data_IF_369966908285
#
_entry.id   IF_369966908285
#
_cell.length_a   1.000
_cell.length_b   1.000
_cell.length_c   1.000
_cell.angle_alpha   90.00
_cell.angle_beta   90.00
_cell.angle_gamma   90.00
#
_symmetry.space_group_name_H-M   'P 1'
#
loop_
_entity.id
_entity.type
_entity.pdbx_description
1 polymer ?
#
# COMPACT_ATOMS: atom_id res chain seq x y z
N UNK A 1 -2.43 17.60 32.20
CA UNK A 1 -2.90 17.09 31.70
C UNK A 1 -2.88 17.38 30.11
N UNK A 2 -3.41 18.65 30.03
CA UNK A 2 -3.16 19.23 28.62
C UNK A 2 -1.88 19.47 27.64
N UNK A 3 -0.52 19.21 28.43
CA UNK A 3 0.69 19.02 27.72
C UNK A 3 1.08 18.26 26.92
N UNK A 4 0.50 16.98 27.30
CA UNK A 4 0.63 16.02 26.57
C UNK A 4 -0.38 15.45 25.42
N UNK A 5 -1.35 16.25 25.74
CA UNK A 5 -2.32 15.88 24.40
C UNK A 5 -1.44 16.86 23.50
N UNK A 6 -0.92 18.08 23.61
CA UNK A 6 -0.51 18.69 22.37
C UNK A 6 0.30 18.17 21.23
N UNK A 7 0.92 17.48 22.24
CA UNK A 7 2.30 16.59 21.85
C UNK A 7 2.00 15.03 20.61
N UNK A 8 0.10 14.60 20.66
CA UNK A 8 0.19 13.70 19.92
C UNK A 8 -0.97 14.54 18.69
N UNK A 9 -0.92 15.63 19.09
CA UNK A 9 -1.70 16.20 17.49
C UNK A 9 -0.82 16.77 16.94
N UNK A 10 0.74 16.62 17.14
CA UNK A 10 1.68 17.25 16.79
C UNK A 10 2.21 16.26 15.66
N UNK A 11 2.28 14.88 16.23
CA UNK A 11 2.81 13.75 15.28
C UNK A 11 2.00 13.20 14.46
N UNK A 12 0.16 13.42 14.37
CA UNK A 12 -0.56 12.98 13.67
C UNK A 12 -0.84 13.82 12.02
N UNK A 13 -0.14 15.30 12.22
CA UNK A 13 0.01 15.71 10.85
C UNK A 13 1.31 15.59 9.87
N UNK A 14 2.03 15.21 10.03
CA UNK A 14 2.90 15.01 9.74
C UNK A 14 3.35 13.71 8.49
N UNK A 15 2.40 12.86 8.65
CA UNK A 15 2.19 11.89 8.04
C UNK A 15 2.09 11.32 6.68
N UNK A 16 1.51 12.59 5.82
CA UNK A 16 1.17 12.29 4.14
C UNK A 16 1.06 12.91 3.28
N UNK A 17 2.80 13.45 3.14
CA UNK A 17 3.21 14.23 2.45
C UNK A 17 4.50 13.78 1.75
N UNK A 18 4.57 12.25 1.11
CA UNK A 18 5.59 12.29 0.64
C UNK A 18 5.52 12.65 -0.83
N UNK A 19 6.11 13.49 -1.55
CA UNK A 19 5.96 13.61 -2.71
C UNK A 19 6.31 11.91 -3.69
N UNK A 20 5.58 11.94 -4.29
CA UNK A 20 5.55 10.83 -5.14
C UNK A 20 6.75 10.78 -6.52
N UNK A 21 7.38 9.94 -6.88
CA UNK A 21 8.48 9.87 -7.72
C UNK A 21 7.85 9.34 -9.24
N UNK A 22 7.69 10.40 -9.75
CA UNK A 22 7.02 10.04 -11.31
C UNK A 22 8.03 10.23 -12.48
N UNK A 23 9.08 10.55 -12.35
CA UNK A 23 9.92 10.24 -13.78
C UNK A 23 11.44 10.41 -12.98
N UNK A 24 12.22 9.75 -14.39
CA UNK A 24 13.91 9.35 -13.81
C UNK A 24 14.22 10.56 -15.26
N UNK A 25 15.57 11.13 -14.98
CA UNK A 25 16.49 11.97 -15.97
C UNK A 25 17.15 10.85 -16.86
N UNK A 26 17.30 10.71 -17.70
CA UNK A 26 17.83 10.02 -18.91
C UNK A 26 19.06 11.11 -19.29
N UNK A 27 18.70 11.69 -19.30
CA UNK A 27 20.10 12.90 -20.08
C UNK A 27 19.65 14.33 -19.92
N UNK A 28 20.54 15.06 -19.43
CA UNK A 28 20.77 16.35 -19.32
C UNK A 28 22.05 16.82 -19.64
N UNK A 29 22.40 18.38 -20.64
CA UNK A 29 22.93 18.91 -20.62
C UNK A 29 23.15 20.71 -20.43
N UNK A 30 23.78 21.31 -19.38
CA UNK A 30 24.16 23.02 -19.93
C UNK A 30 23.51 22.77 -18.24
N UNK A 31 22.79 24.08 -18.47
CA UNK A 31 22.25 24.40 -17.18
C UNK A 31 20.52 24.07 -16.63
N UNK A 32 20.39 23.12 -16.07
CA UNK A 32 18.72 22.45 -15.77
C UNK A 32 18.89 21.67 -14.28
N UNK A 33 17.49 22.71 -14.16
CA UNK A 33 17.21 22.34 -12.36
C UNK A 33 16.37 21.96 -11.88
N UNK A 34 15.77 21.13 -10.98
CA UNK A 34 14.55 21.40 -10.63
C UNK A 34 14.55 22.68 -9.35
N UNK A 35 13.32 22.62 -10.00
CA UNK A 35 13.13 23.95 -8.62
C UNK A 35 13.63 25.19 -8.97
N UNK A 36 14.32 25.13 -9.65
CA UNK A 36 15.44 26.19 -9.53
C UNK A 36 16.31 26.80 -8.78
N UNK A 37 16.60 25.65 -8.00
CA UNK A 37 17.42 25.72 -6.75
C UNK A 37 18.46 24.30 -7.40
N UNK A 38 17.83 23.13 -7.66
CA UNK A 38 18.85 21.81 -7.39
C UNK A 38 19.00 21.72 -9.17
N UNK A 39 20.57 21.55 -9.19
CA UNK A 39 21.02 20.81 -10.38
C UNK A 39 20.10 19.21 -10.69
N UNK A 40 20.25 19.73 -11.95
CA UNK A 40 19.48 17.93 -12.75
C UNK A 40 20.94 16.89 -12.89
N UNK A 41 21.00 15.92 -12.49
CA UNK A 41 21.88 14.70 -13.02
C UNK A 41 21.14 13.72 -13.87
N UNK A 42 21.57 12.80 -14.44
CA UNK A 42 21.44 11.45 -14.84
C UNK A 42 20.89 10.57 -14.13
N UNK A 43 19.79 10.17 -13.81
CA UNK A 43 18.99 9.37 -12.67
C UNK A 43 18.75 9.73 -11.87
N UNK A 44 18.81 10.84 -11.71
CA UNK A 44 17.92 11.78 -11.35
C UNK A 44 16.24 11.10 -11.02
N UNK A 45 15.40 11.12 -10.08
CA UNK A 45 14.23 10.92 -9.80
C UNK A 45 13.35 12.29 -9.70
N UNK A 46 12.48 12.74 -10.52
CA UNK A 46 11.56 13.78 -10.17
C UNK A 46 10.39 13.27 -10.02
N UNK A 47 9.65 14.18 -8.87
CA UNK A 47 8.40 13.80 -8.06
C UNK A 47 7.34 14.65 -8.44
N UNK A 48 6.27 14.75 -8.65
CA UNK A 48 4.94 15.27 -8.95
C UNK A 48 4.46 16.98 -8.58
N UNK A 49 5.09 17.21 -7.73
CA UNK A 49 5.43 18.59 -6.88
C UNK A 49 6.52 19.32 -7.63
N UNK A 50 7.36 19.11 -8.45
CA UNK A 50 9.17 18.99 -8.61
C UNK A 50 8.75 19.85 -10.09
N UNK A 51 9.36 21.23 -10.24
CA UNK A 51 9.54 21.82 -11.81
C UNK A 51 10.83 22.10 -12.24
N UNK A 52 11.01 21.22 -13.37
CA UNK A 52 11.98 21.12 -14.26
C UNK A 52 12.21 22.29 -15.16
N UNK A 53 13.52 22.90 -14.76
CA UNK A 53 13.99 24.19 -15.77
C UNK A 53 14.86 24.21 -16.27
N UNK A 54 15.00 24.47 -18.05
CA UNK A 54 16.24 24.51 -18.51
C UNK A 54 16.38 25.91 -18.98
N UNK A 55 17.78 25.93 -18.76
CA UNK A 55 18.34 27.28 -19.13
C UNK A 55 18.68 27.91 -20.67
N UNK A 56 19.13 28.68 -21.39
CA UNK A 56 19.79 28.95 -22.61
C UNK A 56 20.62 27.95 -22.97
N UNK A 57 20.64 27.22 -24.16
CA UNK A 57 21.99 25.98 -24.43
C UNK A 57 22.12 25.46 -23.63
N UNK A 58 20.73 24.71 -23.07
CA UNK A 58 20.58 23.50 -22.09
C UNK A 58 19.24 22.66 -22.68
N UNK A 59 19.40 21.10 -22.61
CA UNK A 59 18.85 20.42 -22.84
C UNK A 59 18.46 19.01 -21.57
N UNK A 60 17.29 18.46 -21.77
CA UNK A 60 17.19 17.29 -20.67
C UNK A 60 16.03 16.53 -21.28
N UNK A 61 16.39 15.20 -20.87
CA UNK A 61 15.60 14.01 -21.31
C UNK A 61 15.05 13.08 -19.88
N UNK A 62 13.35 13.23 -20.34
CA UNK A 62 13.23 12.30 -18.61
C UNK A 62 12.10 11.40 -19.35
N UNK A 63 11.95 10.16 -18.23
CA UNK A 63 10.93 9.20 -18.83
C UNK A 63 10.10 9.26 -17.77
N UNK A 64 8.48 8.73 -17.88
CA UNK A 64 7.66 8.46 -17.04
C UNK A 64 8.39 7.07 -16.29
N UNK A 65 8.16 7.38 -14.96
CA UNK A 65 7.73 6.07 -13.81
C UNK A 65 6.58 5.96 -13.95
N UNK A 66 6.25 4.56 -13.71
CA UNK A 66 5.05 3.68 -13.26
C UNK A 66 3.47 3.72 -14.57
N UNK A 67 4.31 4.23 -15.87
CA UNK A 67 3.30 4.01 -16.81
C UNK A 67 3.46 2.42 -17.26
N UNK A 68 2.33 1.72 -17.74
CA UNK A 68 2.69 0.56 -18.28
C UNK A 68 2.92 0.92 -20.01
N UNK A 69 3.52 2.22 -20.70
CA UNK A 69 3.77 2.22 -21.77
C UNK A 69 4.66 3.26 -21.69
N UNK A 70 6.16 3.47 -22.00
CA UNK A 70 6.86 4.25 -22.26
C UNK A 70 6.66 5.46 -22.69
N UNK A 71 6.82 6.50 -21.63
CA UNK A 71 6.58 7.79 -22.02
C UNK A 71 8.00 8.53 -22.22
N UNK A 72 8.74 9.26 -23.48
CA UNK A 72 9.77 10.33 -23.53
C UNK A 72 9.91 11.25 -23.75
N UNK A 73 10.15 12.36 -23.01
CA UNK A 73 10.08 13.67 -22.85
C UNK A 73 11.49 14.47 -23.20
N UNK A 74 11.77 15.23 -24.25
CA UNK A 74 13.11 16.25 -24.35
C UNK A 74 12.62 17.50 -24.16
N UNK A 75 13.08 18.07 -23.05
CA UNK A 75 12.89 19.70 -22.45
C UNK A 75 13.85 20.21 -23.70
N UNK A 76 13.60 21.06 -24.61
CA UNK A 76 14.89 21.90 -24.74
C UNK A 76 15.22 23.15 -24.31
N UNK A 77 15.73 24.16 -24.70
CA UNK A 77 16.00 25.26 -24.01
C UNK A 77 15.21 26.21 -23.46
N UNK A 78 14.86 27.07 -22.59
CA UNK A 78 14.41 28.01 -21.51
C UNK A 78 12.86 27.39 -21.53
N UNK A 79 12.96 25.89 -21.04
CA UNK A 79 11.58 25.39 -21.11
C UNK A 79 11.41 25.36 -19.70
N UNK A 80 10.01 25.31 -19.15
CA UNK A 80 9.41 25.23 -18.13
C UNK A 80 8.53 23.76 -17.54
N UNK A 81 8.78 22.72 -17.07
CA UNK A 81 7.97 21.67 -17.37
C UNK A 81 7.53 21.28 -15.53
N UNK A 82 6.40 20.82 -15.48
CA UNK A 82 5.94 20.03 -14.48
C UNK A 82 4.68 18.80 -14.96
N UNK A 83 5.34 17.73 -14.32
CA UNK A 83 4.72 16.05 -14.32
C UNK A 83 3.95 16.25 -12.84
N UNK A 84 2.57 16.46 -13.11
CA UNK A 84 2.04 15.17 -12.15
C UNK A 84 1.20 13.71 -12.44
N UNK A 85 0.47 12.95 -11.46
CA UNK A 85 0.70 11.72 -11.90
C UNK A 85 -0.57 11.11 -10.98
N UNK A 86 -1.80 10.90 -11.48
CA UNK A 86 -2.69 10.66 -10.02
C UNK A 86 -3.63 9.24 -10.92
N UNK A 87 -2.85 8.35 -10.07
CA UNK A 87 -3.93 6.98 -10.71
C UNK A 87 -3.90 6.63 -12.24
N UNK A 88 -2.51 6.82 -13.17
CA UNK A 88 -2.28 6.30 -14.07
C UNK A 88 -2.56 7.70 -15.13
N UNK A 89 -3.54 8.58 -14.64
CA UNK A 89 -4.14 9.59 -15.16
C UNK A 89 -2.20 10.78 -14.93
N UNK A 90 -1.58 10.86 -16.64
CA UNK A 90 -0.98 12.14 -16.41
C UNK A 90 -1.04 13.21 -16.68
N UNK A 91 -0.96 14.14 -16.11
CA UNK A 91 -0.83 15.57 -16.41
C UNK A 91 0.76 16.78 -16.46
N UNK A 92 1.05 16.95 -17.92
CA UNK A 92 2.25 17.65 -17.74
C UNK A 92 1.78 18.74 -18.08
N UNK A 93 2.39 19.76 -17.33
CA UNK A 93 2.63 21.45 -17.56
C UNK A 93 3.74 21.93 -18.51
N UNK A 94 3.20 22.01 -19.82
CA UNK A 94 4.40 23.20 -20.49
C UNK A 94 4.43 24.75 -20.62
N UNK A 95 4.73 25.10 -19.49
CA UNK A 95 4.45 26.79 -19.07
C UNK A 95 5.83 27.76 -19.63
N UNK A 96 6.75 27.39 -20.48
CA UNK A 96 7.31 28.33 -21.47
C UNK A 96 8.36 27.20 -22.14
N UNK A 97 8.76 27.28 -23.65
CA UNK A 97 9.68 27.14 -24.05
C UNK A 97 8.86 25.61 -24.91
N UNK A 98 10.17 24.56 -25.32
CA UNK A 98 9.72 23.47 -26.33
C UNK A 98 10.06 22.40 -25.45
N UNK A 99 9.07 21.31 -25.62
CA UNK A 99 8.70 19.92 -25.04
C UNK A 99 8.93 19.26 -26.17
N UNK A 100 9.69 17.97 -26.46
CA UNK A 100 8.87 17.24 -27.75
C UNK A 100 8.82 15.72 -26.87
N UNK A 101 7.72 15.22 -27.19
CA UNK A 101 6.93 14.02 -26.29
C UNK A 101 7.09 12.84 -27.48
N UNK A 102 7.76 11.72 -27.03
CA UNK A 102 7.66 10.30 -27.80
C UNK A 102 6.74 9.02 -26.87
N UNK A 103 4.84 9.08 -27.12
CA UNK A 103 4.27 8.88 -26.34
C UNK A 103 3.92 7.37 -27.13
N UNK A 104 4.74 6.06 -26.29
CA UNK A 104 4.06 5.25 -26.93
C UNK A 104 2.01 4.74 -26.79
N UNK A 105 1.75 4.17 -27.26
CA UNK A 105 0.28 3.79 -27.50
C UNK A 105 -0.17 2.84 -25.78
N UNK A 106 -0.45 3.65 -25.34
CA UNK A 106 -0.85 3.70 -23.26
C UNK A 106 -2.04 2.44 -23.72
N UNK A 107 -1.57 1.47 -22.70
CA UNK A 107 -2.62 0.15 -22.42
C UNK A 107 -3.75 0.93 -21.63
N UNK A 108 -3.06 1.30 -20.38
CA UNK A 108 -4.55 1.64 -19.62
C UNK A 108 -3.60 3.24 -19.33
N UNK A 109 -4.59 4.12 -18.80
CA UNK A 109 -4.50 5.25 -18.30
C UNK A 109 -4.34 7.20 -19.52
N UNK A 110 -4.45 7.61 -19.03
CA UNK A 110 -4.37 9.24 -20.37
C UNK A 110 -2.86 9.71 -20.08
N UNK A 111 -2.71 10.56 -20.85
CA UNK A 111 -2.08 11.55 -20.95
C UNK A 111 -2.52 13.26 -21.19
N UNK A 112 -2.53 13.97 -20.27
CA UNK A 112 -2.85 15.61 -20.81
C UNK A 112 -1.65 16.18 -20.86
N UNK A 113 -1.02 17.34 -22.24
CA UNK A 113 -0.29 17.94 -21.95
C UNK A 113 -1.10 19.22 -21.80
N UNK A 114 -0.72 20.42 -20.85
CA UNK A 114 -1.08 21.57 -20.56
C UNK A 114 -0.20 22.76 -21.02
N UNK A 115 -0.43 23.76 -21.96
CA UNK A 115 0.19 24.40 -22.47
C UNK A 115 -0.37 25.85 -21.89
N UNK A 116 0.33 27.00 -21.73
CA UNK A 116 -0.25 28.81 -21.69
C UNK A 116 -1.79 28.65 -22.04
N UNK A 117 -2.81 28.03 -23.55
CA UNK A 117 -3.68 28.61 -24.16
C UNK A 117 -3.91 27.20 -24.78
N UNK A 118 -3.76 25.74 -24.56
CA UNK A 118 -4.48 24.55 -24.85
C UNK A 118 -4.20 23.49 -23.68
N UNK A 119 -5.18 22.36 -23.70
CA UNK A 119 -4.95 21.37 -23.18
C UNK A 119 -4.79 20.27 -24.37
N UNK A 120 -3.69 19.40 -24.79
CA UNK A 120 -3.79 18.52 -25.77
C UNK A 120 -4.00 16.94 -24.98
N UNK A 121 -4.81 16.26 -25.40
CA UNK A 121 -4.90 14.52 -25.03
C UNK A 121 -4.38 13.97 -25.77
N UNK A 122 -3.22 12.89 -25.65
CA UNK A 122 -2.85 11.84 -26.66
C UNK A 122 -2.33 10.12 -26.33
N UNK A 123 -2.69 9.55 -27.06
CA UNK A 123 -2.63 7.92 -26.88
C UNK A 123 -1.68 7.35 -28.16
N UNK A 124 -0.56 7.31 -28.58
CA UNK A 124 0.17 6.63 -28.93
C UNK A 124 0.16 7.76 -30.25
N UNK A 125 1.56 8.61 -29.91
CA UNK A 125 1.42 10.44 -30.57
C UNK A 125 2.88 10.53 -30.01
N UNK A 126 3.34 10.92 -31.32
CA UNK A 126 5.02 11.53 -31.01
C UNK A 126 4.49 12.96 -31.40
N UNK A 127 4.95 13.98 -31.02
CA UNK A 127 4.34 15.49 -31.02
C UNK A 127 4.96 16.27 -30.31
N UNK A 128 5.17 17.87 -30.68
CA UNK A 128 5.63 18.98 -30.05
C UNK A 128 5.13 19.89 -29.65
N UNK A 129 5.25 19.90 -28.62
CA UNK A 129 4.42 21.31 -27.52
C UNK A 129 5.29 22.76 -27.82
N UNK A 130 5.14 23.68 -27.89
CA UNK A 130 5.97 25.09 -28.54
C UNK A 130 5.31 26.24 -27.57
N UNK A 131 5.72 26.73 -26.42
CA UNK A 131 5.11 27.40 -25.40
C UNK A 131 6.07 28.71 -25.33
N UNK A 132 5.75 29.84 -26.48
CA UNK A 132 6.83 31.03 -26.47
C UNK A 132 6.37 31.98 -25.29
N UNK A 133 7.24 33.32 -24.33
CA UNK A 133 7.33 33.54 -23.17
C UNK A 133 6.01 34.68 -23.64
N UNK A 134 5.48 35.04 -24.98
CA UNK A 134 4.47 35.74 -25.46
C UNK A 134 3.38 34.99 -24.64
N UNK A 135 3.09 33.73 -24.39
CA UNK A 135 2.11 32.51 -23.97
C UNK A 135 1.09 32.35 -25.37
N UNK A 136 1.68 32.19 -26.33
CA UNK A 136 1.20 31.89 -27.22
C UNK A 136 1.17 30.02 -27.51
N UNK A 137 1.10 29.25 -27.96
CA UNK A 137 1.62 27.76 -28.38
C UNK A 137 0.92 27.93 -29.97
N UNK A 138 2.02 26.67 -29.69
CA UNK A 138 1.69 25.44 -31.28
C UNK A 138 2.08 24.33 -30.75
N UNK A 139 1.29 23.55 -31.61
CA UNK A 139 0.96 22.00 -30.82
C UNK A 139 1.56 21.31 -32.54
N UNK A 140 2.86 20.67 -33.04
CA UNK A 140 2.96 19.96 -33.95
C UNK A 140 2.87 18.54 -33.71
N UNK A 141 1.74 17.92 -34.99
CA UNK A 141 1.78 16.39 -34.65
C UNK A 141 2.93 15.61 -35.48
N UNK A 142 3.55 14.65 -35.47
CA UNK A 142 4.60 13.74 -35.93
C UNK A 142 3.58 12.44 -36.51
N UNK A 143 3.78 11.81 -35.35
CA UNK A 143 2.84 10.92 -35.40
C UNK A 143 1.55 10.45 -34.91
N UNK A 144 0.77 9.75 -35.40
CA UNK A 144 -0.68 9.48 -34.49
C UNK A 144 -1.55 10.80 -34.88
N UNK A 145 -2.36 11.06 -33.75
CA UNK A 145 -3.35 11.98 -33.31
C UNK A 145 -3.11 13.04 -31.99
N UNK A 146 -3.31 14.16 -31.69
CA UNK A 146 -3.26 14.71 -30.86
C UNK A 146 -5.00 15.70 -30.93
N UNK A 147 -5.68 15.22 -29.40
CA UNK A 147 -7.04 15.88 -29.57
C UNK A 147 -6.97 16.87 -28.74
N UNK A 148 -6.77 18.38 -29.68
CA UNK A 148 -6.81 19.40 -28.33
C UNK A 148 -8.04 20.42 -28.17
N UNK A 149 -7.79 21.11 -26.77
CA UNK A 149 -8.69 22.31 -26.79
C UNK A 149 -8.20 23.34 -26.18
N UNK A 150 -9.24 24.36 -26.03
CA UNK A 150 -8.96 25.82 -25.56
C UNK A 150 -8.73 25.51 -23.94
N UNK A 151 -7.75 26.23 -23.36
CA UNK A 151 -7.46 25.96 -22.06
C UNK A 151 -8.16 27.05 -20.87
N UNK A 152 -8.78 25.94 -19.92
CA UNK A 152 -9.92 26.46 -19.30
C UNK A 152 -9.51 26.86 -17.94
N UNK A 153 -8.16 27.84 -17.59
CA UNK A 153 -7.88 27.79 -16.15
C UNK A 153 -8.57 27.33 -14.28
N UNK A 154 -9.93 28.06 -14.50
CA UNK A 154 -10.54 27.65 -13.49
C UNK A 154 -11.71 26.42 -13.62
N UNK A 155 -11.29 25.56 -14.73
CA UNK A 155 -11.79 23.87 -14.98
C UNK A 155 -10.44 23.17 -14.67
N UNK A 156 -9.29 23.41 -14.22
CA UNK A 156 -7.95 22.82 -14.46
C UNK A 156 -7.75 22.64 -12.54
N UNK A 157 -8.01 23.67 -11.76
CA UNK A 157 -7.55 23.69 -10.78
C UNK A 157 -8.81 22.51 -9.86
N UNK A 158 -7.36 21.48 -9.11
CA UNK A 158 -8.40 20.46 -8.59
C UNK A 158 -8.68 20.78 -7.17
N UNK A 159 -8.03 21.90 -6.25
CA UNK A 159 -8.82 22.59 -5.38
C UNK A 159 -10.26 23.42 -5.68
N UNK A 160 -10.53 23.85 -6.58
CA UNK A 160 -12.12 23.92 -7.03
C UNK A 160 -12.69 22.57 -6.86
N UNK A 161 -13.99 22.52 -5.71
CA UNK A 161 -14.76 22.03 -5.54
C UNK A 161 -15.20 21.13 -7.26
N UNK A 162 -15.64 19.92 -7.94
CA UNK A 162 -15.58 19.50 -8.79
C UNK A 162 -16.09 20.79 -9.57
N UNK A 163 -15.75 20.65 -10.75
CA UNK A 163 -15.97 21.37 -11.68
C UNK A 163 -17.56 20.98 -12.33
N UNK A 164 -18.36 19.75 -11.86
CA UNK A 164 -19.11 19.35 -11.80
C UNK A 164 -20.16 19.56 -11.58
N UNK A 165 -20.62 20.83 -9.91
CA UNK A 165 -21.26 21.07 -9.45
C UNK A 165 -22.38 22.82 -10.33
N UNK A 166 -21.35 23.51 -10.70
CA UNK A 166 -21.98 24.75 -11.37
C UNK A 166 -21.82 24.56 -12.76
N UNK A 167 -23.81 25.02 -12.54
CA UNK A 167 -24.18 24.54 -14.32
C UNK A 167 -23.33 25.43 -15.43
N UNK A 168 -23.22 25.93 -15.30
CA UNK A 168 -22.37 27.92 -15.77
C UNK A 168 -20.99 27.19 -16.29
N UNK A 169 -20.01 26.14 -15.55
CA UNK A 169 -18.87 25.52 -15.45
C UNK A 169 -19.22 24.12 -16.29
N UNK A 170 -20.28 23.83 -15.89
CA UNK A 170 -20.56 22.31 -17.19
C UNK A 170 -20.97 22.86 -18.21
N UNK A 171 -21.48 24.19 -18.50
CA UNK A 171 -21.84 24.15 -19.88
C UNK A 171 -21.00 24.66 -20.54
N UNK A 172 -19.56 25.40 -19.94
CA UNK A 172 -18.51 25.55 -20.36
C UNK A 172 -17.53 24.63 -21.04
N UNK A 173 -17.42 23.59 -19.61
CA UNK A 173 -16.72 22.15 -20.06
C UNK A 173 -17.42 21.53 -21.28
N UNK A 174 -18.99 21.19 -21.38
CA UNK A 174 -19.47 20.49 -22.67
C UNK A 174 -19.03 21.12 -24.17
N UNK A 175 -18.87 22.34 -24.25
CA UNK A 175 -18.65 23.49 -25.07
C UNK A 175 -17.20 23.21 -25.52
N UNK A 176 -16.62 23.06 -24.86
CA UNK A 176 -14.81 22.73 -25.19
C UNK A 176 -14.68 21.20 -25.37
N UNK A 177 -15.41 20.46 -25.04
CA UNK A 177 -15.64 18.50 -25.43
C UNK A 177 -16.09 18.46 -26.80
N UNK A 178 -17.21 19.63 -27.17
CA UNK A 178 -17.90 19.45 -28.34
C UNK A 178 -16.35 20.32 -29.81
N UNK A 179 -16.14 21.34 -28.92
CA UNK A 179 -15.17 22.10 -29.80
C UNK A 179 -13.58 21.35 -30.28
N UNK A 180 -13.47 20.15 -29.59
CA UNK A 180 -11.71 19.56 -29.68
C UNK A 180 -11.78 19.79 -31.23
N UNK A 181 -10.59 19.62 -31.31
CA UNK A 181 -9.70 19.62 -32.60
C UNK A 181 -8.89 18.83 -32.87
N UNK A 182 -9.10 17.67 -33.95
CA UNK A 182 -7.90 16.49 -33.87
C UNK A 182 -6.86 17.33 -34.74
N UNK A 183 -5.58 16.93 -33.88
CA UNK A 183 -3.96 17.32 -35.44
C UNK A 183 -3.50 15.86 -35.14
N UNK A 184 -3.67 15.43 -36.84
CA UNK A 184 -3.06 14.34 -37.07
C UNK A 184 -1.80 14.33 -37.60
N UNK A 185 -1.36 13.30 -38.26
CA UNK A 185 0.42 13.10 -38.76
C UNK A 185 0.27 14.63 -39.77
N UNK A 186 1.60 15.32 -40.05
CA UNK A 186 1.81 16.44 -40.42
C UNK A 186 1.02 17.32 -40.11
N UNK A 187 0.40 17.90 -39.81
CA UNK A 187 -0.71 18.56 -39.25
C UNK A 187 0.28 19.71 -38.02
N UNK A 188 -0.33 20.65 -37.69
CA UNK A 188 0.17 21.92 -36.94
C UNK A 188 -1.32 22.49 -36.05
N UNK A 189 -1.16 23.07 -35.12
CA UNK A 189 -2.21 24.13 -34.40
C UNK A 189 -1.38 24.75 -33.67
N UNK A 190 -1.71 26.13 -33.96
CA UNK A 190 -1.05 27.78 -33.15
C UNK A 190 -2.52 28.10 -32.65
N UNK A 191 -2.26 28.31 -31.18
CA UNK A 191 -3.30 29.29 -30.50
C UNK A 191 -2.69 30.42 -29.70
N UNK A 192 -3.05 31.61 -30.22
CA UNK A 192 -2.50 33.03 -29.84
C UNK A 192 -2.97 33.05 -28.12
N UNK A 193 -2.65 33.80 -27.42
CA UNK A 193 -2.78 34.03 -26.34
C UNK A 193 -4.20 34.87 -26.29
N UNK A 194 -4.12 36.23 -27.33
CA UNK A 194 -5.43 36.98 -27.19
C UNK A 194 -6.66 35.99 -27.56
N UNK A 195 -6.41 35.19 -28.65
CA UNK A 195 -7.28 34.44 -29.10
C UNK A 195 -8.30 33.18 -27.65
N UNK A 196 -7.56 33.14 -26.84
CA UNK A 196 -7.80 32.16 -25.64
C UNK A 196 -8.68 32.96 -24.48
N UNK A 197 -7.85 34.28 -24.55
CA UNK A 197 -8.55 35.17 -23.45
C UNK A 197 -9.96 35.45 -24.05
N UNK A 198 -10.03 36.05 -25.24
CA UNK A 198 -11.29 36.18 -26.09
C UNK A 198 -12.68 35.54 -26.22
N UNK A 199 -12.16 34.00 -25.75
CA UNK A 199 -13.30 33.03 -25.52
C UNK A 199 -13.89 33.24 -24.19
N UNK A 200 -13.62 33.58 -23.36
CA UNK A 200 -13.91 33.83 -22.08
C UNK A 200 -14.87 35.15 -21.83
N UNK A 201 -15.01 35.46 -22.97
CA UNK A 201 -15.82 36.99 -22.43
C UNK A 201 -16.97 37.05 -23.51
N UNK A 202 -17.37 35.77 -24.37
CA UNK A 202 -18.56 35.35 -25.16
C UNK A 202 -19.28 34.89 -24.95
N UNK A 203 -20.50 35.11 -24.50
CA UNK A 203 -21.79 34.22 -24.11
C UNK A 203 -21.89 33.00 -25.04
N UNK A 204 -21.88 32.85 -26.45
CA UNK A 204 -21.88 31.99 -27.12
C UNK A 204 -20.67 31.20 -28.06
N UNK A 205 -20.38 30.73 -26.68
CA UNK A 205 -18.69 29.63 -26.90
C UNK A 205 -18.50 28.82 -28.26
N UNK A 206 -19.93 28.68 -28.72
CA UNK A 206 -19.86 27.50 -29.78
C UNK A 206 -19.29 28.01 -31.21
N UNK A 207 -19.61 29.24 -31.64
CA UNK A 207 -18.79 29.57 -33.12
C UNK A 207 -17.53 30.26 -32.80
N UNK A 208 -16.98 30.64 -31.71
CA UNK A 208 -15.81 31.29 -32.03
C UNK A 208 -14.62 30.18 -31.92
N UNK A 209 -14.99 28.93 -30.79
CA UNK A 209 -14.13 27.82 -30.80
C UNK A 209 -13.55 27.50 -31.77
N UNK A 210 -14.29 27.05 -32.92
CA UNK A 210 -13.95 26.81 -34.12
C UNK A 210 -12.94 27.63 -35.21
N UNK A 211 -13.17 28.80 -34.94
CA UNK A 211 -12.24 29.72 -35.72
C UNK A 211 -10.81 29.85 -34.95
N UNK A 212 -11.11 29.90 -33.21
CA UNK A 212 -9.70 29.76 -32.57
C UNK A 212 -8.70 28.67 -32.84
N UNK A 213 -9.17 27.04 -33.25
CA UNK A 213 -8.20 25.91 -33.18
C UNK A 213 -8.25 25.37 -34.41
N UNK A 214 -7.65 27.07 -35.60
CA UNK A 214 -7.33 25.80 -36.93
C UNK A 214 -5.98 25.38 -37.03
N UNK A 215 -6.43 23.88 -37.29
CA UNK A 215 -5.56 23.28 -38.26
C UNK A 215 -4.67 23.42 -39.68
N UNK A 216 -3.98 23.50 -39.56
CA UNK A 216 -2.83 23.34 -40.57
C UNK A 216 -2.05 22.30 -40.63
N UNK A 217 -1.30 22.08 -42.09
CA UNK A 217 -0.52 21.38 -42.60
C UNK A 217 1.22 21.63 -42.52
N UNK A 218 1.99 20.85 -42.03
CA UNK A 218 3.39 21.52 -42.07
C UNK A 218 3.61 21.50 -43.91
N UNK A 219 5.20 22.11 -44.41
CA UNK A 219 5.85 21.87 -45.09
C UNK A 219 6.18 20.19 -45.18
N UNK A 220 6.27 19.49 -46.17
CA UNK A 220 7.03 18.77 -46.20
C UNK A 220 8.68 18.57 -45.64
N UNK A 221 9.11 19.38 -46.01
CA UNK A 221 10.53 19.38 -45.38
C UNK A 221 10.85 19.67 -43.89
N UNK A 222 10.20 20.64 -43.73
CA UNK A 222 10.03 20.94 -42.02
C UNK A 222 9.48 19.46 -41.67
N UNK A 223 8.63 19.14 -41.62
CA UNK A 223 7.79 18.19 -41.40
C UNK A 223 8.99 16.96 -41.40
N UNK A 224 9.64 16.62 -42.35
CA UNK A 224 10.61 15.15 -42.27
C UNK A 224 12.01 15.77 -41.35
N UNK A 225 12.25 16.87 -41.38
CA UNK A 225 12.89 17.46 -40.27
C UNK A 225 12.73 17.43 -39.35
N UNK A 226 11.66 17.98 -38.66
CA UNK A 226 10.71 17.23 -37.33
C UNK A 226 11.31 16.22 -36.64
N UNK A 227 10.77 15.00 -37.79
CA UNK A 227 10.66 13.78 -37.77
C UNK A 227 11.62 13.15 -37.50
N UNK A 228 12.88 13.31 -38.09
CA UNK A 228 14.24 12.79 -37.76
C UNK A 228 14.61 13.09 -36.17
N UNK A 229 14.64 14.66 -36.24
CA UNK A 229 14.87 15.06 -34.59
C UNK A 229 13.92 13.87 -33.49
N UNK A 230 13.23 13.54 -34.02
CA UNK A 230 12.05 12.88 -33.12
C UNK A 230 12.78 11.33 -32.69
N UNK A 231 12.62 10.71 -34.17
CA UNK A 231 13.64 9.45 -34.14
C UNK A 231 15.13 9.52 -33.17
N UNK A 232 15.82 10.24 -33.60
CA UNK A 232 17.07 10.63 -32.93
C UNK A 232 16.98 11.32 -30.94
N UNK A 233 15.51 11.05 -30.34
CA UNK A 233 15.05 11.00 -29.24
C UNK A 233 16.22 9.80 -29.12
N UNK A 234 17.19 10.12 -28.03
CA UNK A 234 17.79 8.20 -28.03
C UNK A 234 17.17 7.21 -27.83
N UNK A 235 17.05 5.94 -28.48
CA UNK A 235 16.99 4.51 -27.76
C UNK A 235 17.83 3.91 -26.72
N UNK A 236 17.45 5.56 -25.34
CA UNK A 236 18.34 4.82 -24.35
C UNK A 236 18.22 3.02 -24.28
N UNK A 237 19.38 2.71 -23.84
CA UNK A 237 19.46 0.92 -24.12
C UNK A 237 17.93 0.84 -23.13
N UNK A 238 16.99 0.20 -24.34
CA UNK A 238 15.61 -0.24 -23.62
C UNK A 238 16.45 -1.32 -22.56
N UNK A 239 17.41 -2.18 -22.65
CA UNK A 239 17.65 -2.59 -21.21
C UNK A 239 18.34 -1.86 -20.35
N UNK A 240 18.83 -0.82 -20.59
CA UNK A 240 18.83 0.54 -18.98
C UNK A 240 17.53 0.35 -18.60
N UNK A 241 16.47 0.62 -19.43
CA UNK A 241 15.38 1.09 -19.34
C UNK A 241 14.64 -0.24 -18.77
N UNK A 242 14.25 -1.05 -18.81
CA UNK A 242 13.68 -2.75 -18.64
C UNK A 242 14.53 -2.98 -17.23
N UNK A 243 16.23 -2.44 -17.08
CA UNK A 243 17.20 -2.94 -16.00
C UNK A 243 16.49 -2.17 -14.96
N UNK A 244 16.08 -1.03 -14.70
CA UNK A 244 15.96 0.49 -14.22
C UNK A 244 14.09 -0.13 -13.54
N UNK A 245 13.06 -0.85 -14.32
CA UNK A 245 11.93 -1.26 -14.24
C UNK A 245 12.01 -2.29 -13.53
N UNK A 246 13.13 -3.54 -13.67
CA UNK A 246 13.28 -4.55 -13.13
C UNK A 246 13.75 -4.51 -11.44
N UNK A 247 14.85 -3.71 -11.69
CA UNK A 247 15.21 -3.29 -10.37
C UNK A 247 14.37 -2.61 -9.09
N UNK A 248 13.35 -1.68 -9.98
CA UNK A 248 12.54 -1.17 -8.62
C UNK A 248 11.10 -1.88 -8.87
N UNK A 249 10.98 -3.22 -9.70
CA UNK A 249 10.15 -4.52 -9.37
C UNK A 249 10.55 -4.89 -7.93
N UNK A 250 12.15 -5.45 -8.29
CA UNK A 250 12.58 -6.24 -7.12
C UNK A 250 12.36 -5.19 -6.10
N UNK A 251 13.23 -4.44 -5.96
CA UNK A 251 13.32 -3.24 -4.74
C UNK A 251 11.62 -3.49 -4.11
N UNK A 252 10.56 -3.45 -4.74
CA UNK A 252 9.40 -3.28 -4.02
C UNK A 252 9.08 -4.48 -3.79
N UNK A 253 8.97 -5.93 -4.63
CA UNK A 253 9.33 -7.04 -3.89
C UNK A 253 10.04 -7.39 -2.70
N UNK A 254 11.55 -6.86 -2.88
CA UNK A 254 11.87 -6.76 -1.52
C UNK A 254 11.15 -6.05 0.06
N UNK A 255 10.20 -4.95 -0.65
CA UNK A 255 10.19 -4.25 0.64
C UNK A 255 8.64 -5.40 1.03
N UNK A 256 8.15 -5.91 -0.10
CA UNK A 256 6.78 -7.13 0.20
C UNK A 256 7.12 -8.09 1.08
N UNK A 257 8.70 -8.35 0.86
CA UNK A 257 9.27 -9.54 1.84
C UNK A 257 9.72 -8.80 2.95
N UNK A 258 9.85 -7.75 3.47
CA UNK A 258 10.15 -7.38 4.65
C UNK A 258 8.96 -7.30 5.50
N UNK A 259 7.90 -7.29 4.79
CA UNK A 259 6.31 -7.40 5.60
C UNK A 259 6.06 -8.53 5.77
N UNK A 260 6.35 -9.66 4.91
CA UNK A 260 6.31 -10.83 5.65
C UNK A 260 7.25 -11.29 6.28
N UNK A 261 8.19 -11.14 6.38
CA UNK A 261 9.46 -11.03 7.64
C UNK A 261 8.49 -10.58 8.85
N UNK A 262 8.27 -9.25 8.69
CA UNK A 262 7.34 -8.64 10.00
C UNK A 262 6.33 -9.67 10.73
N UNK A 263 5.26 -10.29 9.50
CA UNK A 263 4.38 -11.74 9.99
C UNK A 263 4.69 -12.70 10.35
N UNK A 264 6.06 -13.11 9.69
CA UNK A 264 6.57 -14.39 9.88
C UNK A 264 6.77 -14.21 11.47
N UNK A 265 7.56 -12.96 12.17
CA UNK A 265 8.25 -13.10 13.49
C UNK A 265 7.47 -12.83 14.54
N UNK A 266 5.85 -12.10 14.08
CA UNK A 266 4.59 -11.78 15.16
C UNK A 266 4.10 -13.73 15.27
N UNK A 267 4.25 -14.32 14.06
CA UNK A 267 3.72 -15.47 14.11
C UNK A 267 4.45 -16.55 14.88
N UNK A 268 5.64 -16.20 14.85
CA UNK A 268 7.01 -17.11 15.68
C UNK A 268 6.93 -17.23 17.24
N UNK A 269 6.54 -15.45 16.95
CA UNK A 269 5.62 -15.36 18.96
C UNK A 269 4.51 -15.38 19.28
N UNK A 270 3.88 -15.54 18.44
CA UNK A 270 2.33 -16.35 19.05
C UNK A 270 2.71 -18.10 19.40
N UNK A 271 3.60 -18.65 18.71
CA UNK A 271 4.22 -19.99 18.64
C UNK A 271 4.87 -20.42 20.20
N UNK A 272 5.83 -19.56 20.28
CA UNK A 272 6.54 -19.66 21.56
C UNK A 272 5.36 -19.63 22.73
N UNK A 273 4.39 -18.51 22.69
CA UNK A 273 3.91 -18.22 23.53
C UNK A 273 2.75 -19.83 23.86
N UNK A 274 2.31 -19.86 23.24
CA UNK A 274 1.14 -21.31 22.86
C UNK A 274 2.32 -22.63 23.60
N UNK A 275 3.05 -22.84 23.05
CA UNK A 275 4.69 -23.24 23.68
C UNK A 275 4.74 -23.64 25.23
N UNK A 276 4.97 -22.58 25.58
CA UNK A 276 4.85 -22.44 27.03
C UNK A 276 3.75 -22.23 27.68
N UNK A 277 2.79 -21.92 26.86
CA UNK A 277 1.00 -22.50 27.71
C UNK A 277 1.27 -23.91 27.72
N UNK A 278 1.62 -24.76 26.52
CA UNK A 278 1.55 -26.56 27.19
C UNK A 278 2.08 -26.56 27.88
N UNK A 279 3.41 -26.23 27.92
CA UNK A 279 4.65 -26.98 28.52
C UNK A 279 3.75 -26.26 30.18
N UNK A 280 3.36 -25.64 30.69
CA UNK A 280 2.57 -25.00 32.13
C UNK A 280 1.48 -26.20 32.28
N UNK A 281 0.92 -26.35 31.10
CA UNK A 281 -0.32 -27.36 31.22
C UNK A 281 -0.15 -28.80 31.52
N UNK A 282 1.70 -29.37 30.80
CA UNK A 282 2.50 -30.84 31.25
C UNK A 282 2.35 -30.51 32.60
N UNK A 283 3.29 -29.55 33.10
CA UNK A 283 3.59 -29.19 34.50
C UNK A 283 2.24 -29.51 35.05
N UNK A 284 1.17 -28.99 35.33
CA UNK A 284 -0.05 -28.73 35.95
C UNK A 284 -0.56 -30.64 35.67
N UNK A 285 -0.57 -31.30 35.12
CA UNK A 285 -0.95 -32.86 34.98
C UNK A 285 0.08 -33.49 35.82
N UNK A 286 1.54 -33.55 35.56
CA UNK A 286 2.45 -33.87 36.75
C UNK A 286 2.11 -33.87 38.06
N UNK A 287 2.05 -32.16 38.07
CA UNK A 287 1.27 -32.51 39.58
C UNK A 287 0.07 -32.75 40.03
N UNK A 288 -0.82 -32.90 39.13
CA UNK A 288 -2.50 -33.70 39.30
C UNK A 288 -1.58 -34.75 39.89
N UNK A 289 -1.04 -36.12 38.65
CA UNK A 289 -0.93 -37.35 38.89
C UNK A 289 -0.18 -37.62 40.51
N UNK A 290 1.49 -36.91 40.34
CA UNK A 290 2.03 -37.12 41.88
C UNK A 290 0.91 -36.66 43.15
N UNK A 291 -0.18 -35.66 42.77
CA UNK A 291 -1.07 -35.83 44.01
C UNK A 291 -1.76 -37.23 44.14
N UNK A 292 -2.50 -37.91 43.10
CA UNK A 292 -3.60 -38.85 42.90
C UNK A 292 -2.47 -40.45 43.20
N UNK A 293 -1.12 -40.35 43.09
CA UNK A 293 -0.54 -41.21 43.51
C UNK A 293 0.01 -41.03 45.07
N UNK A 294 0.25 -40.16 45.55
CA UNK A 294 -0.02 -39.99 46.92
C UNK A 294 -1.23 -40.35 47.97
N UNK A 295 -2.58 -40.07 47.37
CA UNK A 295 -3.84 -40.34 47.83
C UNK A 295 -3.68 -41.90 47.65
N UNK A 296 -3.68 -42.37 46.28
CA UNK A 296 -3.64 -43.58 46.38
C UNK A 296 -2.59 -44.69 47.40
N UNK A 297 -1.32 -44.05 47.67
CA UNK A 297 -0.49 -44.96 48.94
C UNK A 297 -1.14 -44.66 49.91
N UNK A 298 -1.18 -43.68 50.48
CA UNK A 298 -1.96 -42.86 51.89
C UNK A 298 -3.02 -44.27 51.97
N UNK A 299 -4.00 -44.13 51.04
CA UNK A 299 -5.41 -45.30 51.51
C UNK A 299 -4.84 -46.53 51.23
N UNK A 300 -4.19 -47.02 50.27
CA UNK A 300 -3.39 -48.33 50.80
C UNK A 300 -2.74 -48.66 52.29
N UNK A 301 -2.06 -47.95 52.51
CA UNK A 301 -1.59 -48.05 53.59
C UNK A 301 -2.76 -47.91 55.43
N UNK A 302 -3.52 -47.12 54.51
CA UNK A 302 -5.15 -47.12 55.96
C UNK A 302 -6.00 -48.61 55.55
N UNK A 303 -5.67 -49.12 54.62
CA UNK A 303 -5.93 -50.72 54.32
C UNK A 303 -5.58 -52.13 54.99
N UNK A 304 -4.10 -51.62 54.81
CA UNK A 304 -3.49 -52.41 55.42
C UNK A 304 -3.71 -52.40 56.73
N UNK A 305 -3.37 -51.63 57.71
CA UNK A 305 -3.59 -50.81 58.78
C UNK A 305 -4.49 -51.56 59.25
N UNK A 306 -6.41 -51.25 58.46
CA UNK A 306 -7.67 -51.79 59.24
C UNK A 306 -7.74 -53.77 59.00
N UNK A 307 -7.24 -53.61 57.95
CA UNK A 307 -6.77 -55.45 58.37
C UNK A 307 -6.45 -55.87 59.37
N UNK A 308 -4.85 -55.13 59.31
CA UNK A 308 -3.72 -55.77 60.39
C UNK A 308 -4.76 -56.00 61.75
N UNK A 309 -5.53 -54.83 62.15
CA UNK A 309 -6.51 -54.19 63.10
C UNK A 309 -7.63 -55.61 63.78
N UNK A 310 -8.19 -55.95 62.14
CA UNK A 310 -9.37 -56.90 61.99
C UNK A 310 -8.69 -58.34 62.34
N UNK A 311 -7.82 -58.66 62.34
CA UNK A 311 -6.65 -59.78 62.32
C UNK A 311 -6.57 -59.86 63.42
N UNK A 312 -6.03 -59.18 64.33
CA UNK A 312 -5.84 -59.28 65.44
C UNK A 312 -7.45 -59.23 66.41
N UNK A 313 -8.06 -58.70 66.12
CA UNK A 313 -9.37 -58.71 66.98
C UNK A 313 -9.74 -60.18 66.51
N UNK A 314 -10.15 -60.59 65.81
CA UNK A 314 -10.04 -61.95 65.62
C UNK A 314 -9.35 -62.82 66.43
N UNK A 315 -8.31 -62.77 66.15
CA UNK A 315 -6.95 -64.02 67.22
C UNK A 315 -7.62 -63.57 68.67
N UNK A 316 -7.90 -62.61 69.21
CA UNK A 316 -8.16 -61.84 70.35
C UNK A 316 -9.62 -62.79 71.04
N UNK A 317 -10.51 -62.42 69.60
CA UNK A 317 -11.79 -63.14 70.24
C UNK A 317 -11.65 -64.59 70.08
N UNK A 318 -10.72 -65.13 69.51
CA UNK A 318 -10.52 -66.77 69.77
C UNK A 318 -10.39 -67.11 71.08
N UNK A 319 -9.33 -66.31 71.46
CA UNK A 319 -8.38 -66.29 72.67
C UNK A 319 -9.40 -66.35 73.79
N UNK A 320 -10.36 -65.63 74.03
CA UNK A 320 -11.79 -65.65 75.10
C UNK A 320 -12.36 -66.40 74.59
N UNK A 321 -12.59 -67.08 73.71
CA UNK A 321 -13.67 -68.64 73.48
C UNK A 321 -13.24 -69.41 73.98
N UNK A 322 -11.62 -69.40 73.77
CA UNK A 322 -10.95 -70.73 74.54
C UNK A 322 -10.91 -70.74 76.46
N UNK A 323 -10.70 -69.77 76.86
CA UNK A 323 -10.50 -69.68 78.29
C UNK A 323 -12.12 -69.47 78.77
N UNK A 324 -12.41 -70.69 79.38
CA UNK A 324 -13.60 -71.44 79.92
C UNK A 324 -13.91 -71.29 80.90
N UNK A 325 -13.49 -70.22 81.73
CA UNK A 325 -13.45 -70.41 83.28
C UNK A 325 -14.50 -69.58 84.14
N UNK A 326 -15.39 -68.60 83.24
CA UNK A 326 -16.48 -67.77 83.90
C UNK A 326 -17.22 -67.15 82.83
N UNK A 327 -18.28 -68.27 82.36
CA UNK A 327 -18.90 -67.95 81.17
C UNK A 327 -20.13 -66.54 81.16
N UNK A 328 -20.27 -66.03 82.15
CA UNK A 328 -20.81 -64.27 82.68
C UNK A 328 -20.51 -63.12 81.78
N UNK A 329 -18.76 -62.78 83.04
CA UNK A 329 -18.09 -61.77 81.85
C UNK A 329 -17.59 -62.02 80.41
N UNK A 330 -17.11 -63.57 79.90
CA UNK A 330 -16.73 -63.46 78.59
C UNK A 330 -17.62 -63.12 78.06
N UNK A 331 -19.25 -63.20 77.74
CA UNK A 331 -20.71 -63.09 76.94
C UNK A 331 -20.69 -61.49 76.79
N UNK A 332 -20.00 -60.54 78.05
CA UNK A 332 -20.58 -59.80 77.63
C UNK A 332 -19.51 -58.61 76.98
N UNK A 333 -18.00 -59.37 76.74
CA UNK A 333 -16.91 -58.87 76.11
C UNK A 333 -16.60 -59.40 74.91
N UNK A 334 -17.30 -60.75 74.57
CA UNK A 334 -17.68 -61.46 73.22
C UNK A 334 -18.56 -60.10 72.55
N UNK A 335 -19.80 -60.02 73.08
CA UNK A 335 -20.46 -59.18 72.35
C UNK A 335 -19.81 -57.59 72.31
N UNK A 336 -19.25 -56.89 72.97
CA UNK A 336 -18.10 -55.81 72.95
C UNK A 336 -17.18 -55.72 71.92
N UNK A 337 -16.49 -57.30 71.49
CA UNK A 337 -15.59 -57.48 70.24
C UNK A 337 -16.38 -57.44 68.81
N UNK A 338 -17.71 -58.22 69.40
CA UNK A 338 -18.43 -58.28 67.92
C UNK A 338 -18.96 -56.86 67.57
N UNK A 339 -19.09 -55.83 68.15
CA UNK A 339 -19.48 -54.51 67.63
C UNK A 339 -18.48 -54.00 67.30
N UNK A 340 -17.38 -54.25 68.21
CA UNK A 340 -16.21 -53.53 67.27
C UNK A 340 -16.30 -53.86 66.09
N UNK A 341 -15.83 -55.49 65.67
CA UNK A 341 -15.61 -55.76 64.53
C UNK A 341 -16.67 -55.66 63.77
N UNK A 342 -17.56 -55.35 64.14
CA UNK A 342 -18.56 -54.86 62.37
C UNK A 342 -18.43 -52.91 62.09
N UNK A 343 -18.25 -52.58 63.28
CA UNK A 343 -17.86 -51.28 63.24
C UNK A 343 -16.38 -51.29 62.04
N UNK A 344 -15.45 -52.16 62.48
CA UNK A 344 -14.69 -51.84 61.51
C UNK A 344 -14.58 -52.53 59.99
N UNK A 345 -15.54 -53.35 60.35
CA UNK A 345 -16.01 -54.31 58.67
C UNK A 345 -16.35 -53.52 57.74
N UNK A 346 -17.91 -52.60 58.76
CA UNK A 346 -18.49 -51.12 57.88
C UNK A 346 -17.42 -50.16 57.23
N UNK A 347 -16.50 -49.78 58.11
CA UNK A 347 -15.53 -48.78 57.97
C UNK A 347 -14.61 -49.24 56.79
N UNK A 348 -14.19 -50.51 56.29
CA UNK A 348 -13.32 -51.36 55.29
C UNK A 348 -14.45 -51.13 54.52
N UNK A 349 -15.77 -51.71 54.27
CA UNK A 349 -16.70 -51.73 53.15
C UNK A 349 -16.63 -50.15 52.99
N UNK A 350 -16.93 -49.26 53.19
CA UNK A 350 -16.58 -47.73 53.24
C UNK A 350 -15.32 -47.08 52.47
N UNK A 351 -14.47 -47.67 52.94
CA UNK A 351 -12.99 -47.34 52.26
C UNK A 351 -13.01 -47.91 50.93
N UNK A 352 -13.17 -49.19 50.70
CA UNK A 352 -13.12 -50.23 49.14
C UNK A 352 -14.42 -49.43 48.40
N UNK A 353 -15.79 -49.13 48.40
CA UNK A 353 -16.14 -48.12 48.14
C UNK A 353 -16.23 -47.01 47.11
N UNK A 354 -15.46 -46.40 48.26
CA UNK A 354 -14.50 -45.10 47.98
C UNK A 354 -13.30 -45.72 46.86
N UNK A 355 -12.49 -46.25 46.57
CA UNK A 355 -11.67 -46.61 46.11
C UNK A 355 -12.39 -46.96 44.16
N UNK A 356 -13.35 -47.78 44.32
CA UNK A 356 -14.36 -48.14 43.50
C UNK A 356 -14.78 -47.10 42.25
N UNK A 357 -14.96 -45.61 43.01
CA UNK A 357 -15.50 -44.30 42.54
C UNK A 357 -15.03 -43.53 42.12
N UNK A 358 -13.46 -43.57 42.54
CA UNK A 358 -12.00 -42.65 41.77
C UNK A 358 -11.19 -43.41 41.38
#
# INVERSE_FOLDING_TARGET
>A
MLRKMFLFLFFFVFSTLWAKDVAVILFAKGKVYVNETRRVRIGDKISDRDILTTQIRSSCELQFLNSESPVVVRLKENTSFKLNENSGKYRVEVKSGRAMFNVDKLKAGSLEVISPTSVAGVRGTKFEVEAPSNGDNKIVTLEGEVSSRLRVQEIENPDTNPASQDPKLKGIIDSLERNKVSVKKGGYLDVSKKTSQEYYKEEDASSSSQKALQVNKLDDRVYIKKHEIYDELIPINLNFIKDLERFQSILTERNKERKHLGLINSLKRELREEREKNKQAEQRYDRIESTLVKERTETGKKLELLNSEIDTLKRKRETVKASDENGRKIKDSLQEFSKKLKKLEKSLEEVKKNIDKN
#
